data_IF_889602786936
#
_entry.id   IF_889602786936
#
_cell.length_a   1.000
_cell.length_b   1.000
_cell.length_c   1.000
_cell.angle_alpha   90.00
_cell.angle_beta   90.00
_cell.angle_gamma   90.00
#
_symmetry.space_group_name_H-M   'P 1'
#
loop_
_entity.id
_entity.type
_entity.pdbx_description
1 polymer ?
#
# COMPACT_ATOMS: atom_id res chain seq x y z
N UNK A 1 8.24 56.32 -37.17
CA UNK A 1 9.65 56.21 -37.19
C UNK A 1 10.07 56.36 -36.21
N UNK A 2 10.22 55.94 -35.38
CA UNK A 2 10.93 56.38 -34.13
C UNK A 2 12.74 56.07 -33.95
N UNK A 3 13.55 57.35 -34.07
CA UNK A 3 14.97 56.28 -32.92
C UNK A 3 15.15 57.79 -32.37
N UNK A 4 14.96 57.81 -30.93
CA UNK A 4 16.30 59.09 -30.14
C UNK A 4 16.00 58.26 -28.86
N UNK A 5 17.10 57.21 -28.50
CA UNK A 5 18.36 57.22 -27.78
C UNK A 5 18.21 57.44 -26.33
N UNK A 6 17.54 56.81 -25.49
CA UNK A 6 17.92 56.70 -24.26
C UNK A 6 19.35 56.22 -23.51
N UNK A 7 20.01 57.05 -23.08
CA UNK A 7 21.12 55.99 -22.20
C UNK A 7 21.10 55.78 -20.82
N UNK A 8 21.26 54.51 -20.75
CA UNK A 8 20.92 53.35 -19.69
C UNK A 8 22.25 53.34 -18.68
N UNK A 9 22.47 53.90 -17.66
CA UNK A 9 23.52 53.69 -16.42
C UNK A 9 23.95 52.27 -16.43
N UNK A 10 24.55 51.85 -16.30
CA UNK A 10 24.81 50.33 -16.24
C UNK A 10 25.43 50.46 -14.89
N UNK A 11 24.98 50.09 -13.92
CA UNK A 11 25.35 49.72 -12.13
C UNK A 11 26.10 48.33 -12.01
N UNK A 12 26.93 48.44 -12.06
CA UNK A 12 27.78 47.03 -11.58
C UNK A 12 28.12 46.97 -10.41
N UNK A 13 26.89 46.14 -10.07
CA UNK A 13 26.61 45.51 -8.97
C UNK A 13 27.14 44.57 -9.06
N UNK A 14 28.16 44.24 -8.15
CA UNK A 14 29.22 42.58 -7.85
C UNK A 14 28.32 41.44 -7.71
N UNK A 15 28.35 40.80 -8.44
CA UNK A 15 27.70 39.52 -8.03
C UNK A 15 28.75 38.68 -6.85
N UNK A 16 28.25 38.46 -5.37
CA UNK A 16 28.98 37.75 -4.07
C UNK A 16 28.09 36.78 -4.38
N UNK A 17 29.04 35.58 -5.20
CA UNK A 17 28.42 34.14 -5.23
C UNK A 17 28.40 34.20 -3.80
N UNK A 18 26.85 33.52 -3.71
CA UNK A 18 26.46 32.75 -2.40
C UNK A 18 27.05 31.92 -1.72
N UNK A 19 27.64 31.66 -0.31
CA UNK A 19 28.62 30.36 0.25
C UNK A 19 27.87 29.69 0.10
N UNK A 20 27.97 28.23 -0.10
CA UNK A 20 27.06 27.45 -0.50
C UNK A 20 26.64 27.02 1.16
N UNK A 21 25.30 27.10 0.82
CA UNK A 21 24.51 26.80 1.83
C UNK A 21 24.72 25.07 2.82
N UNK A 22 25.24 25.10 3.82
CA UNK A 22 25.74 23.74 4.54
C UNK A 22 24.37 22.46 3.79
N UNK A 23 24.82 21.47 3.21
CA UNK A 23 23.91 20.75 2.65
C UNK A 23 22.32 20.45 4.20
N UNK A 24 21.57 20.70 3.01
CA UNK A 24 19.99 20.34 4.11
C UNK A 24 20.45 19.01 4.58
N UNK A 25 19.43 18.75 5.95
CA UNK A 25 20.24 17.54 6.42
C UNK A 25 19.56 16.29 5.95
N UNK A 26 20.34 15.06 5.44
CA UNK A 26 19.85 14.30 4.68
C UNK A 26 18.52 13.59 4.95
N UNK A 27 17.81 14.03 3.39
CA UNK A 27 16.28 13.64 3.70
C UNK A 27 16.41 11.93 4.37
N UNK A 28 15.22 11.49 4.60
CA UNK A 28 15.01 10.51 5.46
C UNK A 28 15.65 9.60 3.98
N UNK A 29 16.02 8.67 3.99
CA UNK A 29 15.38 7.23 2.81
C UNK A 29 14.74 7.05 3.12
N UNK A 30 13.76 7.02 1.88
CA UNK A 30 12.39 7.14 1.81
C UNK A 30 12.56 5.44 1.03
N UNK A 31 11.81 4.24 1.58
CA UNK A 31 12.02 2.88 0.97
C UNK A 31 10.75 3.07 0.08
N UNK A 32 11.54 1.94 -1.49
CA UNK A 32 10.41 1.94 -2.80
C UNK A 32 10.03 0.86 -2.87
N UNK A 33 8.73 0.33 -2.94
CA UNK A 33 8.39 -1.07 -3.02
C UNK A 33 9.08 -1.65 -4.53
N UNK A 34 9.49 -0.80 -5.64
CA UNK A 34 9.93 -1.41 -6.52
C UNK A 34 11.86 -1.22 -6.58
N UNK A 35 12.26 -0.88 -5.11
CA UNK A 35 13.81 -0.84 -5.66
C UNK A 35 14.23 -1.90 -4.30
N UNK A 36 15.25 -2.35 -4.70
CA UNK A 36 15.73 -2.87 -3.31
C UNK A 36 17.73 -2.86 -3.44
N UNK A 37 18.26 -2.27 -2.65
CA UNK A 37 19.26 -2.27 -2.36
C UNK A 37 20.59 -2.73 -2.06
N UNK A 38 20.85 -4.14 -3.14
CA UNK A 38 21.20 -5.36 -2.30
C UNK A 38 21.86 -5.66 -3.68
N UNK A 39 23.50 -5.56 -3.93
CA UNK A 39 24.45 -5.73 -4.74
C UNK A 39 24.07 -7.26 -5.01
N UNK A 40 24.26 -7.61 -6.22
CA UNK A 40 23.61 -9.38 -6.81
C UNK A 40 25.50 -10.17 -6.72
N UNK A 41 25.10 -10.66 -5.85
CA UNK A 41 26.10 -11.32 -5.37
C UNK A 41 25.66 -12.91 -6.40
N UNK A 42 27.15 -13.37 -6.86
CA UNK A 42 26.77 -14.84 -7.31
C UNK A 42 26.03 -15.92 -6.32
N UNK A 43 24.67 -15.72 -5.46
CA UNK A 43 24.29 -16.72 -4.89
C UNK A 43 23.34 -17.95 -6.02
N UNK A 44 23.04 -19.06 -5.25
CA UNK A 44 22.20 -20.12 -6.05
C UNK A 44 21.04 -19.58 -6.19
N UNK A 45 20.11 -19.75 -7.18
CA UNK A 45 18.84 -19.52 -7.13
C UNK A 45 17.64 -20.13 -6.27
N UNK A 46 16.81 -19.43 -5.99
CA UNK A 46 15.90 -19.82 -4.78
C UNK A 46 15.63 -21.69 -5.41
N UNK A 47 15.46 -22.35 -4.35
CA UNK A 47 15.11 -23.55 -4.44
C UNK A 47 13.68 -23.97 -4.39
N UNK A 48 12.80 -24.82 -4.51
CA UNK A 48 11.37 -24.77 -4.69
C UNK A 48 11.33 -25.51 -3.31
N UNK A 49 12.41 -25.94 -2.41
CA UNK A 49 11.77 -26.05 -1.12
C UNK A 49 12.02 -24.92 0.35
N UNK A 50 12.85 -24.23 -0.49
CA UNK A 50 13.05 -22.75 -0.13
C UNK A 50 11.89 -21.75 -0.01
N UNK A 51 11.21 -21.72 -1.02
CA UNK A 51 10.39 -21.07 -1.85
C UNK A 51 8.89 -21.70 -0.96
N UNK A 52 8.50 -23.13 -0.87
CA UNK A 52 7.79 -24.01 0.06
C UNK A 52 7.67 -23.08 1.49
N UNK A 53 8.84 -23.40 2.18
CA UNK A 53 8.82 -23.06 3.59
C UNK A 53 8.74 -21.34 3.81
N UNK A 54 8.85 -20.60 2.90
CA UNK A 54 8.80 -18.80 2.89
C UNK A 54 7.62 -18.63 2.69
N UNK A 55 6.74 -19.08 2.07
CA UNK A 55 5.26 -18.90 1.47
C UNK A 55 4.30 -18.69 2.62
N UNK A 56 3.86 -19.85 3.66
CA UNK A 56 2.76 -19.79 4.84
C UNK A 56 3.33 -18.25 5.21
N UNK A 57 4.15 -18.14 5.66
CA UNK A 57 4.75 -16.85 6.45
C UNK A 57 4.78 -15.29 5.33
N UNK A 58 4.86 -15.71 4.19
CA UNK A 58 4.64 -14.36 2.70
C UNK A 58 2.75 -14.41 2.67
N UNK A 59 2.23 -15.47 2.61
CA UNK A 59 0.90 -15.26 2.76
C UNK A 59 0.23 -14.71 4.09
N UNK A 60 0.66 -14.95 4.95
CA UNK A 60 0.38 -14.17 6.54
C UNK A 60 0.78 -12.84 6.42
N UNK A 61 2.13 -12.47 6.40
CA UNK A 61 2.41 -11.60 6.21
C UNK A 61 1.18 -10.68 4.87
N UNK A 62 0.71 -11.18 3.97
CA UNK A 62 -0.31 -9.91 2.78
C UNK A 62 -1.42 -9.15 3.59
N UNK A 63 -1.73 -10.18 4.31
CA UNK A 63 -3.21 -9.69 5.62
C UNK A 63 -2.62 -8.51 6.45
N UNK A 64 -1.69 -8.68 6.98
CA UNK A 64 -1.03 -7.28 7.82
C UNK A 64 -0.38 -6.58 7.33
N UNK A 65 -0.50 -6.56 6.18
CA UNK A 65 -0.07 -5.07 5.44
C UNK A 65 -1.23 -4.22 4.84
N UNK A 66 -1.93 -4.07 5.49
CA UNK A 66 -3.45 -3.37 5.39
C UNK A 66 -3.21 -2.07 5.72
N UNK A 67 -4.47 -1.24 5.64
CA UNK A 67 -4.47 0.28 5.75
C UNK A 67 -5.31 0.63 6.97
N UNK A 68 -5.56 -0.26 8.09
CA UNK A 68 -6.15 0.07 9.34
C UNK A 68 -5.27 1.25 10.47
N UNK A 69 -3.77 0.69 10.22
CA UNK A 69 -2.99 0.99 11.18
C UNK A 69 -2.55 2.49 10.64
N UNK A 70 -2.68 2.65 9.13
CA UNK A 70 -1.99 3.64 8.86
C UNK A 70 -3.51 4.80 8.49
N UNK A 71 -4.29 4.50 8.73
CA UNK A 71 -5.54 5.34 8.75
C UNK A 71 -5.76 5.83 10.24
N UNK A 72 -5.54 4.81 11.52
CA UNK A 72 -5.23 5.24 12.53
C UNK A 72 -4.40 6.27 12.89
N UNK A 73 -2.86 6.06 12.59
CA UNK A 73 -1.45 7.06 12.46
C UNK A 73 -2.16 8.83 12.00
N UNK A 74 -2.79 8.34 10.43
CA UNK A 74 -3.25 9.43 10.18
C UNK A 74 -4.29 10.30 10.86
N UNK A 75 -5.01 9.94 11.31
CA UNK A 75 -5.94 10.96 12.23
C UNK A 75 -5.49 11.43 13.42
N UNK A 76 -4.57 10.13 14.07
CA UNK A 76 -3.34 10.80 15.34
C UNK A 76 -3.14 12.04 14.78
N UNK A 77 -2.14 12.19 13.88
CA UNK A 77 -1.31 13.45 13.38
C UNK A 77 -2.22 14.62 12.76
N UNK A 78 -3.43 14.37 12.08
CA UNK A 78 -4.26 15.71 11.60
C UNK A 78 -4.54 16.08 12.62
N UNK A 79 -5.22 15.45 13.68
CA UNK A 79 -5.84 15.77 15.38
C UNK A 79 -4.80 16.84 15.73
N UNK A 80 -3.30 16.89 15.84
CA UNK A 80 -3.13 17.77 16.23
C UNK A 80 -2.85 19.11 15.62
N UNK A 81 -3.60 19.18 14.08
CA UNK A 81 -3.44 20.53 13.75
C UNK A 81 -4.13 21.08 14.76
N UNK A 82 -3.60 22.70 14.31
CA UNK A 82 -4.35 23.88 15.28
C UNK A 82 -5.08 24.53 14.16
N UNK A 83 -6.29 25.91 14.33
CA UNK A 83 -6.57 26.40 13.37
C UNK A 83 -5.78 26.91 12.13
N UNK A 84 -5.91 27.06 10.89
CA UNK A 84 -5.17 27.10 10.29
C UNK A 84 -3.67 26.40 9.77
N UNK A 85 -3.31 25.76 10.53
CA UNK A 85 -2.05 24.60 10.38
C UNK A 85 -2.42 23.15 11.03
N UNK A 86 -2.80 22.50 9.87
CA UNK A 86 -2.57 22.98 8.33
C UNK A 86 -4.14 23.76 8.06
N UNK A 87 -4.04 24.45 6.92
CA UNK A 87 -5.76 24.76 6.73
C UNK A 87 -6.03 23.84 6.08
N UNK A 88 -7.19 23.58 6.73
CA UNK A 88 -8.25 22.62 6.36
C UNK A 88 -9.72 22.82 6.07
N UNK A 89 -10.14 22.07 4.89
CA UNK A 89 -11.49 22.77 4.09
C UNK A 89 -11.99 21.04 4.20
N UNK A 90 -13.67 21.09 4.85
CA UNK A 90 -14.18 20.10 4.64
C UNK A 90 -15.65 20.52 3.94
N UNK A 91 -15.50 19.61 2.92
CA UNK A 91 -16.85 19.89 1.36
C UNK A 91 -17.80 18.58 2.09
N UNK A 92 -19.02 18.90 2.37
CA UNK A 92 -19.90 18.10 2.84
C UNK A 92 -20.48 17.84 1.03
N UNK A 93 -20.50 16.51 0.28
CA UNK A 93 -21.35 16.55 -0.95
C UNK A 93 -22.99 16.28 -0.61
N UNK A 94 -23.31 17.17 -0.93
CA UNK A 94 -25.19 17.04 -0.77
C UNK A 94 -25.31 15.52 -1.94
N UNK A 95 -24.34 15.46 -2.28
CA UNK A 95 -24.79 13.54 -3.52
C UNK A 95 -25.86 12.72 -2.76
N UNK A 96 -26.23 11.86 -3.79
CA UNK A 96 -27.35 11.06 -3.22
C UNK A 96 -25.79 10.10 -2.38
N UNK A 97 -24.33 9.82 -2.68
CA UNK A 97 -23.61 8.70 -1.81
C UNK A 97 -22.75 9.75 -0.12
N UNK A 98 -23.37 10.91 -0.19
CA UNK A 98 -23.03 11.45 1.07
C UNK A 98 -21.90 11.44 2.04
N UNK A 99 -21.11 11.59 0.86
CA UNK A 99 -19.58 11.46 1.31
C UNK A 99 -18.97 12.81 1.85
N UNK A 100 -17.99 12.79 3.03
CA UNK A 100 -17.85 13.96 3.76
C UNK A 100 -16.04 13.99 3.00
N UNK A 101 -16.13 15.22 2.25
CA UNK A 101 -14.49 15.25 2.22
C UNK A 101 -13.61 16.65 2.86
N UNK A 102 -12.38 16.04 3.36
CA UNK A 102 -11.75 16.63 4.14
C UNK A 102 -10.02 16.97 3.23
N UNK A 103 -10.25 17.96 3.22
CA UNK A 103 -9.03 18.45 2.07
C UNK A 103 -7.85 19.37 3.05
N UNK A 104 -6.55 18.96 3.87
CA UNK A 104 -5.46 19.56 3.96
C UNK A 104 -4.67 19.99 3.31
N UNK A 105 -3.97 21.28 3.85
CA UNK A 105 -2.72 21.89 3.43
C UNK A 105 -1.94 22.24 4.14
N UNK A 106 -0.44 21.65 4.37
CA UNK A 106 0.59 21.91 5.60
C UNK A 106 1.53 22.70 5.10
N UNK A 107 1.91 23.38 3.45
CA UNK A 107 3.10 23.60 3.05
C UNK A 107 4.25 24.39 4.40
N UNK A 108 4.43 23.58 5.28
CA UNK A 108 5.48 23.73 6.36
C UNK A 108 5.09 24.49 7.09
N UNK A 109 4.13 24.89 7.56
CA UNK A 109 3.20 25.45 8.94
C UNK A 109 3.97 24.44 10.28
N UNK A 110 3.45 25.58 11.19
CA UNK A 110 4.63 24.89 13.03
C UNK A 110 3.06 25.07 13.39
N UNK A 111 2.75 23.86 14.45
CA UNK A 111 2.07 24.49 15.41
C UNK A 111 2.25 24.68 16.80
N UNK A 112 1.54 25.39 17.93
CA UNK A 112 2.03 25.79 19.00
C UNK A 112 3.18 25.09 19.76
N UNK A 113 2.54 23.74 19.41
CA UNK A 113 3.13 22.81 20.33
C UNK A 113 4.62 22.04 19.51
N UNK A 114 5.22 22.69 18.01
CA UNK A 114 5.93 22.21 17.43
C UNK A 114 6.02 21.08 16.21
N UNK A 115 4.63 20.90 16.41
CA UNK A 115 4.21 19.71 15.23
C UNK A 115 4.55 20.48 14.21
N UNK A 116 5.01 19.90 13.12
CA UNK A 116 5.51 21.04 11.05
C UNK A 116 4.02 19.71 10.45
N UNK A 117 3.44 20.12 9.94
CA UNK A 117 2.95 19.76 8.25
C UNK A 117 3.62 20.76 7.21
N UNK A 118 3.69 19.87 6.06
CA UNK A 118 3.95 19.88 5.07
C UNK A 118 3.51 19.25 3.56
N UNK A 119 3.04 19.83 3.06
CA UNK A 119 2.07 18.89 1.80
C UNK A 119 0.86 18.85 1.97
N UNK A 120 0.26 17.98 1.26
CA UNK A 120 -1.28 17.73 1.32
C UNK A 120 -2.36 16.81 1.56
N UNK A 121 -3.00 16.74 2.05
CA UNK A 121 -4.25 15.43 1.95
C UNK A 121 -5.48 15.60 1.53
N UNK A 122 -5.90 14.63 1.38
CA UNK A 122 -7.46 14.49 0.44
C UNK A 122 -8.31 13.13 1.31
N UNK A 123 -8.94 13.77 2.32
CA UNK A 123 -9.32 12.74 3.29
C UNK A 123 -10.90 12.47 2.66
N UNK A 124 -11.52 11.44 2.68
CA UNK A 124 -12.25 11.42 2.02
C UNK A 124 -13.42 9.95 2.72
N UNK A 125 -14.74 10.29 3.46
CA UNK A 125 -15.25 9.20 5.03
C UNK A 125 -16.76 9.03 4.00
N UNK A 126 -16.87 7.36 4.09
CA UNK A 126 -18.12 6.92 3.40
C UNK A 126 -18.70 6.65 4.70
N UNK A 127 -20.27 7.42 4.53
CA UNK A 127 -20.79 7.39 6.26
C UNK A 127 -22.10 5.92 5.58
N UNK A 128 -21.65 5.23 4.96
CA UNK A 128 -22.70 3.77 5.09
C UNK A 128 -23.58 3.97 4.39
N UNK A 129 -24.06 4.96 3.33
CA UNK A 129 -24.98 5.02 2.32
C UNK A 129 -26.08 4.16 1.72
N UNK A 130 -26.59 4.31 1.29
CA UNK A 130 -27.03 3.41 0.28
C UNK A 130 -26.86 3.61 -1.19
N UNK A 131 -26.16 2.97 -2.00
CA UNK A 131 -26.08 3.17 -3.39
C UNK A 131 -26.65 2.68 -4.34
N UNK A 132 -26.84 3.32 -5.65
CA UNK A 132 -27.83 2.64 -6.47
C UNK A 132 -27.51 1.18 -6.92
N UNK A 133 -26.48 0.94 -6.58
CA UNK A 133 -26.57 -0.68 -6.54
C UNK A 133 -27.19 -1.36 -5.38
N UNK A 134 -27.44 -0.79 -4.23
CA UNK A 134 -28.36 -1.34 -3.54
C UNK A 134 -27.49 -2.05 -2.22
N UNK A 135 -25.96 -1.81 -2.17
CA UNK A 135 -25.12 -1.93 -1.38
C UNK A 135 -24.70 -0.43 -0.77
N UNK A 136 -24.27 -1.17 0.73
CA UNK A 136 -23.63 0.67 1.65
C UNK A 136 -22.02 0.27 1.64
N UNK A 137 -21.87 1.20 1.49
CA UNK A 137 -20.31 1.11 1.82
C UNK A 137 -19.68 1.84 2.88
N UNK A 138 -19.24 2.19 3.63
CA UNK A 138 -18.43 2.39 5.17
C UNK A 138 -16.85 1.98 5.32
N UNK A 139 -16.34 3.21 5.26
CA UNK A 139 -14.88 3.61 5.48
C UNK A 139 -14.93 4.38 5.10
N UNK A 140 -12.98 4.82 4.71
CA UNK A 140 -12.57 6.17 4.53
C UNK A 140 -11.30 5.41 3.35
N UNK A 141 -10.63 6.58 2.77
CA UNK A 141 -9.36 6.82 1.84
C UNK A 141 -8.66 8.36 2.09
N UNK A 142 -7.60 8.07 2.29
CA UNK A 142 -6.70 8.98 2.06
C UNK A 142 -5.82 8.68 0.89
N UNK A 143 -5.71 10.01 0.85
CA UNK A 143 -5.22 10.50 -0.82
C UNK A 143 -3.81 11.87 -0.48
N UNK A 144 -2.95 11.86 -1.19
CA UNK A 144 -2.13 12.71 -0.83
C UNK A 144 -0.30 12.88 -1.00
N UNK A 145 0.63 14.14 -0.32
CA UNK A 145 1.77 13.89 -0.30
C UNK A 145 2.04 14.67 0.94
N UNK A 146 2.21 14.28 1.87
CA UNK A 146 2.40 14.95 3.34
C UNK A 146 3.40 14.27 4.49
N UNK A 147 4.19 15.64 4.90
CA UNK A 147 4.67 14.56 5.94
C UNK A 147 4.25 15.59 7.04
N UNK A 148 4.32 14.60 8.47
CA UNK A 148 4.10 15.69 9.82
C UNK A 148 5.07 15.30 10.29
N UNK A 149 5.87 15.81 11.04
CA UNK A 149 7.03 16.04 12.13
C UNK A 149 6.37 16.36 13.48
N UNK A 150 6.59 15.33 14.57
CA UNK A 150 6.56 15.97 15.73
C UNK A 150 7.44 15.55 16.56
N UNK A 151 7.05 15.72 18.30
CA UNK A 151 8.18 14.81 19.18
C UNK A 151 8.53 13.36 19.26
N UNK A 152 7.55 12.77 18.65
CA UNK A 152 7.39 11.19 18.71
C UNK A 152 8.09 10.29 17.44
N UNK A 153 7.84 11.34 15.81
CA UNK A 153 8.49 11.07 14.88
C UNK A 153 8.02 11.74 13.55
N UNK A 154 8.18 10.97 12.51
CA UNK A 154 7.67 11.69 11.15
C UNK A 154 6.98 11.12 10.75
N UNK A 155 5.94 11.04 10.45
CA UNK A 155 4.70 10.42 9.45
C UNK A 155 4.67 10.89 8.00
N UNK A 156 5.20 9.96 6.69
CA UNK A 156 5.40 10.08 5.41
C UNK A 156 3.88 9.62 4.68
N UNK A 157 3.53 10.63 4.26
CA UNK A 157 2.15 10.08 3.52
C UNK A 157 1.86 10.46 2.16
N UNK A 158 2.49 9.70 1.26
CA UNK A 158 2.22 9.50 -0.02
C UNK A 158 1.71 8.60 -1.03
N UNK A 159 0.51 8.76 -1.72
CA UNK A 159 -0.22 8.21 -2.52
C UNK A 159 -1.30 7.82 -2.18
N UNK A 160 -1.71 6.15 -1.79
CA UNK A 160 -3.27 6.37 -1.34
C UNK A 160 -3.74 5.30 -0.02
N UNK A 161 -3.64 5.99 0.82
CA UNK A 161 -4.74 4.61 2.08
C UNK A 161 -5.99 4.33 1.97
N UNK A 162 -6.50 3.58 1.81
CA UNK A 162 -8.31 2.92 2.44
C UNK A 162 -8.24 1.74 2.71
N UNK A 163 -9.76 1.92 4.01
CA UNK A 163 -10.25 1.27 3.78
C UNK A 163 -11.67 1.39 3.80
N UNK A 164 -12.54 0.16 3.14
CA UNK A 164 -13.73 0.52 2.46
C UNK A 164 -14.55 -1.10 2.65
N UNK A 165 -15.31 -0.98 3.31
CA UNK A 165 -16.38 -2.46 3.72
C UNK A 165 -17.78 -1.77 3.41
N UNK A 166 -18.28 -2.94 2.53
CA UNK A 166 -19.61 -3.05 1.45
C UNK A 166 -20.34 -3.82 2.82
N UNK A 167 -21.67 -3.74 2.63
CA UNK A 167 -22.33 -4.53 2.99
C UNK A 167 -23.75 -4.97 2.07
N UNK A 168 -24.70 -5.85 2.28
CA UNK A 168 -25.62 -6.14 1.83
C UNK A 168 -27.28 -5.23 1.94
N UNK A 169 -28.20 -5.29 1.35
CA UNK A 169 -29.81 -4.81 1.44
C UNK A 169 -29.74 -5.47 3.13
N UNK A 170 -29.01 -6.19 3.84
CA UNK A 170 -29.51 -6.92 5.28
C UNK A 170 -28.78 -6.26 5.75
N UNK A 171 -27.41 -5.80 5.45
CA UNK A 171 -26.72 -5.24 6.35
C UNK A 171 -25.18 -6.14 7.26
N UNK A 172 -25.55 -7.55 6.43
CA UNK A 172 -24.21 -8.44 5.95
C UNK A 172 -22.89 -7.91 5.36
N UNK A 173 -21.68 -7.83 6.00
CA UNK A 173 -20.81 -7.61 5.17
C UNK A 173 -20.68 -8.35 3.93
N UNK A 174 -20.27 -7.91 3.18
CA UNK A 174 -20.21 -8.57 1.65
C UNK A 174 -18.94 -8.69 1.31
N UNK A 175 -18.31 -7.31 1.14
CA UNK A 175 -16.43 -7.08 0.61
C UNK A 175 -16.22 -6.37 1.83
N UNK A 176 -14.48 -6.38 1.85
CA UNK A 176 -13.76 -5.58 2.52
C UNK A 176 -13.09 -4.86 1.63
N UNK A 177 -12.38 -3.81 0.64
CA UNK A 177 -11.13 -3.35 0.06
C UNK A 177 -10.17 -2.75 0.89
N UNK A 178 -9.27 -3.41 0.75
CA UNK A 178 -8.14 -2.73 2.31
C UNK A 178 -6.78 -2.42 0.93
N UNK A 179 -6.45 -1.00 1.01
CA UNK A 179 -5.32 -0.95 0.12
C UNK A 179 -4.25 -0.01 0.23
N UNK A 180 -2.85 -0.01 0.12
CA UNK A 180 -1.91 1.09 0.23
C UNK A 180 -0.99 1.51 -1.12
N UNK A 181 -0.85 2.34 -1.74
CA UNK A 181 -0.73 2.42 -2.70
C UNK A 181 0.47 3.77 -2.58
N UNK A 182 1.89 3.79 -2.74
CA UNK A 182 2.74 5.01 -2.49
C UNK A 182 3.65 4.17 -1.64
N UNK A 183 3.99 5.48 -1.09
CA UNK A 183 4.99 5.70 0.40
C UNK A 183 4.32 6.08 1.59
N UNK A 184 4.41 5.03 2.42
CA UNK A 184 3.65 5.07 3.87
C UNK A 184 4.64 5.28 4.90
N UNK A 185 5.34 5.78 5.71
CA UNK A 185 6.83 5.49 6.93
C UNK A 185 6.20 6.26 7.87
N UNK A 186 6.59 5.45 9.11
CA UNK A 186 6.29 6.22 10.58
C UNK A 186 7.71 5.67 11.41
N UNK A 187 8.86 7.23 11.65
CA UNK A 187 9.76 6.71 12.63
C UNK A 187 9.68 6.64 14.07
N UNK A 188 8.20 7.26 14.29
CA UNK A 188 8.26 6.91 15.98
C UNK A 188 7.75 5.54 16.32
N UNK A 189 7.97 5.25 17.95
CA UNK A 189 7.78 3.96 18.63
C UNK A 189 5.95 3.38 19.02
N UNK A 190 5.34 4.55 18.29
CA UNK A 190 3.82 4.02 18.60
C UNK A 190 3.20 2.94 17.85
N UNK A 191 3.63 2.59 16.97
CA UNK A 191 3.26 1.22 15.96
C UNK A 191 4.34 0.26 16.18
N UNK A 192 5.08 0.09 17.04
CA UNK A 192 6.32 -0.91 17.00
C UNK A 192 5.79 -2.26 16.22
N UNK A 193 4.82 -3.01 15.61
CA UNK A 193 4.31 -3.99 15.07
C UNK A 193 3.66 -3.91 13.79
N UNK A 194 3.70 -2.55 13.37
CA UNK A 194 2.47 -2.18 12.19
C UNK A 194 4.29 -1.85 11.10
N UNK A 195 3.57 -2.49 10.08
CA UNK A 195 4.51 -3.21 8.97
C UNK A 195 5.62 -1.91 8.19
N UNK A 196 4.97 -0.75 8.20
CA UNK A 196 5.30 0.42 7.70
C UNK A 196 6.46 1.24 8.84
N UNK A 197 6.81 0.29 10.30
CA UNK A 197 7.52 0.39 10.68
C UNK A 197 8.73 -0.41 10.97
N UNK A 198 8.31 -1.12 10.13
CA UNK A 198 9.59 -2.22 9.65
C UNK A 198 10.66 -2.06 9.05
N UNK A 199 10.78 -0.81 8.08
CA UNK A 199 11.38 -1.13 6.92
C UNK A 199 10.64 -1.28 5.65
N UNK A 200 9.37 -1.81 5.97
CA UNK A 200 8.36 -2.48 4.70
C UNK A 200 7.94 -1.63 3.76
N UNK A 201 8.50 -1.60 2.60
CA UNK A 201 7.68 -0.76 1.41
C UNK A 201 6.55 -1.78 0.71
N UNK A 202 5.35 -1.04 1.23
CA UNK A 202 3.61 -2.11 0.29
C UNK A 202 3.13 -0.96 -0.53
N UNK A 203 3.26 -1.59 -1.73
CA UNK A 203 2.24 -1.10 -2.72
C UNK A 203 0.94 -1.98 -3.04
N UNK A 204 0.16 -2.69 -1.15
CA UNK A 204 -0.69 -3.69 -2.22
C UNK A 204 -2.64 -3.14 -2.18
N UNK A 205 -3.26 -3.67 -2.95
CA UNK A 205 -4.60 -3.79 -3.21
C UNK A 205 -4.83 -5.13 -2.47
N UNK A 206 -6.03 -5.31 -1.57
CA UNK A 206 -6.76 -6.18 -1.48
C UNK A 206 -8.02 -6.09 -1.14
N UNK A 207 -8.62 -7.02 -1.84
CA UNK A 207 -10.37 -7.11 -2.26
C UNK A 207 -10.78 -8.50 -1.75
N UNK A 208 -11.25 -8.36 -0.57
CA UNK A 208 -12.11 -9.76 0.15
C UNK A 208 -13.56 -9.57 -0.13
N UNK A 209 -14.36 -10.78 -0.51
CA UNK A 209 -15.77 -11.07 -0.53
C UNK A 209 -16.16 -11.99 0.16
N UNK A 210 -17.43 -11.94 0.78
CA UNK A 210 -18.16 -12.78 1.78
C UNK A 210 -19.06 -13.09 0.96
N UNK A 211 -19.75 -14.28 0.31
CA UNK A 211 -20.88 -14.50 -0.31
C UNK A 211 -21.02 -16.26 0.50
N UNK A 212 -20.97 -16.50 1.67
CA UNK A 212 -21.44 -17.59 2.20
C UNK A 212 -20.12 -18.13 2.47
N UNK A 213 -19.35 -17.79 1.69
CA UNK A 213 -18.03 -18.83 2.01
C UNK A 213 -16.70 -17.17 2.01
N UNK A 214 -14.97 -17.16 2.16
CA UNK A 214 -14.66 -16.21 2.34
C UNK A 214 -13.94 -16.46 0.69
N UNK A 215 -13.91 -15.46 0.34
CA UNK A 215 -12.79 -14.92 -0.93
C UNK A 215 -11.86 -13.94 -0.91
N UNK A 216 -10.62 -13.79 -1.06
CA UNK A 216 -9.86 -12.78 -1.54
C UNK A 216 -8.62 -12.63 -2.25
N UNK A 217 -8.63 -11.35 -3.49
CA UNK A 217 -8.22 -11.42 -4.11
C UNK A 217 -7.09 -10.25 -3.98
N UNK A 218 -5.03 -10.27 -4.43
CA UNK A 218 -4.10 -9.92 -3.88
C UNK A 218 -3.27 -9.32 -4.86
N UNK A 219 -3.14 -8.05 -5.10
CA UNK A 219 -2.31 -7.35 -6.03
C UNK A 219 -1.28 -6.34 -5.46
N UNK A 220 -0.22 -6.23 -6.37
CA UNK A 220 0.65 -5.65 -5.60
C UNK A 220 2.27 -5.72 -5.11
N UNK A 221 3.09 -5.08 -5.20
CA UNK A 221 4.47 -5.06 -4.66
C UNK A 221 4.79 -4.92 -3.21
N UNK A 222 5.87 -5.54 -2.43
CA UNK A 222 6.32 -5.83 -1.01
C UNK A 222 7.70 -5.54 -1.49
N UNK A 223 8.37 -4.90 -0.54
CA UNK A 223 9.57 -5.40 -0.44
C UNK A 223 10.64 -4.83 0.96
N UNK A 224 11.56 -4.75 1.15
CA UNK A 224 12.02 -4.58 2.40
C UNK A 224 12.10 -5.70 3.31
N UNK A 225 11.89 -6.50 2.92
CA UNK A 225 11.52 -8.09 3.95
C UNK A 225 12.63 -8.49 3.81
N UNK A 226 12.70 -9.39 5.38
CA UNK A 226 13.98 -10.07 6.01
C UNK A 226 14.13 -11.56 4.93
N UNK A 227 15.19 -12.16 5.09
CA UNK A 227 14.96 -13.22 5.02
C UNK A 227 15.21 -13.61 3.59
N UNK A 228 15.34 -14.92 2.92
CA UNK A 228 16.17 -14.92 1.47
C UNK A 228 14.79 -14.24 0.74
N UNK A 229 13.66 -14.10 0.90
CA UNK A 229 12.47 -13.61 -0.29
C UNK A 229 12.58 -11.95 0.01
N UNK A 230 13.69 -11.25 -0.11
CA UNK A 230 13.54 -9.91 0.38
C UNK A 230 12.15 -8.55 -0.02
N UNK A 231 11.56 -8.99 -1.38
CA UNK A 231 10.07 -8.84 -1.82
C UNK A 231 9.42 -9.93 -2.69
N UNK A 232 8.26 -9.27 -2.66
CA UNK A 232 7.90 -9.80 -3.61
C UNK A 232 6.23 -9.38 -4.31
N UNK A 233 6.06 -9.76 -5.63
CA UNK A 233 4.65 -9.23 -6.18
C UNK A 233 3.09 -10.07 -6.39
N UNK A 234 2.33 -9.96 -6.13
CA UNK A 234 1.36 -10.64 -6.11
C UNK A 234 0.46 -10.22 -7.27
N UNK A 235 0.67 -10.99 -8.28
CA UNK A 235 -0.37 -11.05 -9.82
C UNK A 235 -1.51 -11.58 -9.89
N UNK A 236 -2.82 -10.54 -9.08
CA UNK A 236 -3.92 -11.12 -8.90
C UNK A 236 -4.47 -12.33 -7.77
N UNK A 237 -3.15 -12.47 -6.91
CA UNK A 237 -3.03 -13.98 -6.07
C UNK A 237 -4.87 -13.97 -5.70
N UNK A 238 -5.20 -15.26 -6.03
CA UNK A 238 -6.74 -15.30 -5.23
C UNK A 238 -6.65 -16.50 -4.99
N UNK A 239 -7.56 -16.62 -3.56
CA UNK A 239 -7.71 -17.40 -2.88
C UNK A 239 -9.10 -17.52 -2.52
N UNK A 240 -10.23 -18.71 -2.39
CA UNK A 240 -11.47 -18.97 -2.08
C UNK A 240 -11.74 -20.15 -1.59
N UNK A 241 -12.50 -20.02 -0.56
CA UNK A 241 -13.18 -21.18 0.30
C UNK A 241 -13.66 -22.05 0.11
N UNK A 242 -14.66 -21.58 -1.15
CA UNK A 242 -15.83 -22.85 -1.84
C UNK A 242 -15.54 -22.50 -3.71
N UNK A 243 -15.84 -23.70 -4.09
CA UNK A 243 -15.51 -23.31 -5.96
C UNK A 243 -15.24 -25.22 -6.22
N UNK A 244 -14.56 -25.08 -7.42
CA UNK A 244 -14.24 -26.22 -7.67
C UNK A 244 -13.00 -26.96 -7.76
N UNK A 245 -12.35 -25.84 -6.78
CA UNK A 245 -10.79 -26.24 -6.48
C UNK A 245 -10.38 -25.17 -5.77
N UNK A 246 -11.14 -25.58 -4.00
CA UNK A 246 -10.83 -24.27 -2.67
C UNK A 246 -9.47 -24.42 -2.19
N UNK A 247 -8.65 -25.83 -2.57
CA UNK A 247 -7.12 -25.79 -2.24
C UNK A 247 -6.12 -24.76 -3.02
N UNK A 248 -6.83 -24.52 -4.29
CA UNK A 248 -6.09 -23.83 -5.39
C UNK A 248 -6.10 -22.85 -5.21
N UNK A 249 -5.11 -21.92 -5.16
CA UNK A 249 -4.97 -20.68 -5.66
C UNK A 249 -4.94 -20.05 -7.09
N UNK A 250 -5.52 -18.59 -7.21
CA UNK A 250 -5.33 -18.11 -8.60
C UNK A 250 -4.14 -17.58 -8.94
N UNK A 251 -3.80 -17.37 -9.72
CA UNK A 251 -3.03 -16.02 -10.36
C UNK A 251 -1.45 -16.37 -10.16
N UNK A 252 -0.93 -15.55 -9.76
CA UNK A 252 0.99 -15.56 -9.94
C UNK A 252 1.56 -15.05 -8.44
N UNK A 253 2.48 -15.56 -7.75
CA UNK A 253 3.43 -14.77 -7.28
C UNK A 253 5.01 -14.62 -7.85
N UNK A 254 5.43 -13.43 -7.73
CA UNK A 254 6.29 -13.30 -8.22
C UNK A 254 7.05 -13.08 -6.82
N UNK A 255 8.58 -13.81 -6.60
CA UNK A 255 9.23 -13.64 -5.53
C UNK A 255 11.03 -13.23 -6.17
N UNK A 256 11.53 -11.80 -5.48
CA UNK A 256 12.81 -11.40 -5.67
C UNK A 256 13.61 -12.12 -4.81
N UNK A 257 14.43 -12.70 -4.70
CA UNK A 257 15.79 -13.29 -4.47
C UNK A 257 16.65 -12.06 -3.69
N UNK A 258 17.77 -12.76 -2.86
CA UNK A 258 18.81 -11.57 -2.66
C UNK A 258 19.93 -10.79 -3.56
N UNK A 259 19.56 -11.81 -4.71
CA UNK A 259 20.51 -11.85 -6.18
C UNK A 259 19.86 -10.52 -6.75
N UNK A 260 18.35 -10.38 -6.45
CA UNK A 260 17.74 -9.54 -7.39
C UNK A 260 17.38 -10.32 -8.52
N UNK A 261 17.16 -11.50 -8.56
CA UNK A 261 16.44 -12.63 -9.50
C UNK A 261 15.37 -12.40 -9.51
N UNK A 262 14.25 -12.57 -10.39
CA UNK A 262 13.00 -12.85 -9.97
C UNK A 262 12.76 -14.50 -10.47
N UNK A 263 11.69 -15.12 -9.24
CA UNK A 263 11.26 -16.36 -9.67
C UNK A 263 9.24 -15.89 -9.81
N UNK A 264 8.74 -17.21 -10.42
CA UNK A 264 7.38 -16.98 -10.53
C UNK A 264 6.74 -18.24 -9.97
N UNK A 265 5.87 -18.16 -9.19
CA UNK A 265 4.82 -19.50 -8.77
C UNK A 265 3.69 -19.03 -9.70
N UNK A 266 3.25 -19.65 -10.66
CA UNK A 266 2.01 -19.79 -11.10
C UNK A 266 1.14 -20.37 -11.03
N UNK A 267 -0.41 -20.37 -10.35
CA UNK A 267 -1.51 -21.18 -10.00
C UNK A 267 -2.18 -21.57 -10.88
N UNK A 268 -2.74 -22.27 -10.62
CA UNK A 268 -3.88 -22.84 -11.59
C UNK A 268 -5.59 -22.95 -10.76
N UNK A 269 -5.36 -22.22 -10.27
CA UNK A 269 -6.94 -21.85 -9.55
C UNK A 269 -7.74 -21.05 -9.89
N UNK A 270 -8.94 -20.82 -9.64
CA UNK A 270 -10.32 -19.70 -10.09
C UNK A 270 -9.50 -18.57 -9.56
N UNK A 271 -9.73 -17.31 -10.12
CA UNK A 271 -9.32 -15.89 -10.10
C UNK A 271 -11.01 -15.14 -10.04
N UNK A 272 -11.93 -15.71 -9.88
CA UNK A 272 -13.15 -15.51 -10.46
C UNK A 272 -14.09 -16.49 -9.79
N UNK A 273 -15.45 -16.17 -9.14
CA UNK A 273 -16.20 -17.36 -8.54
C UNK A 273 -16.86 -18.21 -9.62
N UNK A 274 -17.13 -17.72 -11.21
CA UNK A 274 -17.42 -18.30 -12.12
C UNK A 274 -16.32 -18.90 -13.14
N UNK A 275 -15.39 -18.71 -12.92
CA UNK A 275 -14.51 -19.46 -13.49
C UNK A 275 -14.32 -21.11 -13.17
N UNK A 276 -14.16 -21.67 -14.24
CA UNK A 276 -14.04 -23.52 -14.02
C UNK A 276 -12.81 -24.19 -13.73
N UNK A 277 -12.00 -24.46 -13.27
CA UNK A 277 -11.27 -25.13 -13.01
C UNK A 277 -10.90 -26.85 -13.19
N UNK A 278 -10.41 -26.97 -13.53
CA UNK A 278 -9.49 -28.28 -14.05
C UNK A 278 -9.43 -29.08 -13.37
N UNK A 279 -9.99 -30.13 -12.29
CA UNK A 279 -10.02 -31.01 -11.57
C UNK A 279 -8.43 -31.70 -11.61
N UNK A 280 -8.02 -32.05 -12.94
CA UNK A 280 -6.54 -32.44 -13.28
C UNK A 280 -5.35 -31.46 -12.56
N UNK A 281 -5.69 -30.17 -12.14
CA UNK A 281 -4.47 -29.53 -11.81
C UNK A 281 -5.14 -28.72 -10.03
N UNK A 282 -6.00 -29.91 -9.81
CA UNK A 282 -6.24 -29.75 -7.94
C UNK A 282 -5.71 -29.95 -7.28
N UNK A 283 -4.34 -29.94 -6.95
CA UNK A 283 -3.31 -30.45 -6.15
C UNK A 283 -2.70 -29.51 -5.19
N UNK A 284 -2.95 -28.31 -5.40
CA UNK A 284 -2.94 -27.42 -3.95
C UNK A 284 -1.34 -26.71 -4.21
N UNK A 285 -0.96 -27.05 -6.02
CA UNK A 285 0.06 -26.68 -6.18
C UNK A 285 0.63 -25.85 -7.55
N UNK A 286 0.92 -24.74 -7.41
CA UNK A 286 1.58 -23.89 -8.28
C UNK A 286 2.79 -24.43 -9.19
N UNK A 287 3.05 -23.70 -10.27
CA UNK A 287 4.43 -24.22 -11.08
C UNK A 287 5.56 -22.90 -10.86
N UNK A 288 6.05 -23.30 -10.47
CA UNK A 288 7.83 -22.60 -10.04
C UNK A 288 8.46 -22.40 -11.68
N UNK A 289 9.08 -20.94 -11.96
CA UNK A 289 9.36 -20.85 -13.25
C UNK A 289 10.64 -20.08 -12.55
N UNK A 290 11.85 -20.14 -13.34
CA UNK A 290 12.96 -19.37 -12.99
C UNK A 290 13.97 -19.16 -14.60
N UNK A 291 13.94 -17.55 -14.62
CA UNK A 291 14.75 -17.79 -15.98
C UNK A 291 13.96 -18.05 -17.74
N UNK A 292 12.47 -17.90 -17.20
CA UNK A 292 11.06 -18.63 -17.96
C UNK A 292 11.65 -20.09 -18.52
N UNK A 293 11.85 -20.84 -17.75
CA UNK A 293 12.03 -22.41 -17.34
C UNK A 293 11.27 -23.01 -16.34
N UNK A 294 10.51 -24.24 -16.25
CA UNK A 294 9.79 -24.57 -15.39
C UNK A 294 10.95 -25.82 -14.40
N UNK A 295 10.39 -25.31 -13.54
CA UNK A 295 11.69 -25.75 -12.29
C UNK A 295 11.31 -27.09 -11.58
N UNK A 296 10.02 -27.11 -11.36
CA UNK A 296 9.12 -27.78 -10.47
C UNK A 296 7.59 -27.12 -9.77
N UNK A 297 7.10 -28.02 -8.79
CA UNK A 297 5.91 -27.65 -8.34
C UNK A 297 6.33 -27.17 -6.96
N UNK A 298 5.31 -26.18 -6.59
CA UNK A 298 5.54 -25.58 -5.15
C UNK A 298 3.97 -25.72 -4.55
N UNK A 299 4.32 -26.28 -3.48
CA UNK A 299 2.21 -26.28 -2.59
C UNK A 299 2.66 -25.72 -2.03
N UNK A 300 1.53 -24.97 -1.84
CA UNK A 300 0.92 -24.26 -0.23
C UNK A 300 -0.16 -24.23 -0.22
N UNK A 301 -0.71 -24.62 1.30
CA UNK A 301 -1.83 -24.04 1.58
C UNK A 301 -2.39 -22.59 1.98
N UNK A 302 -3.37 -22.32 1.18
CA UNK A 302 -4.10 -21.55 1.33
C UNK A 302 -5.07 -20.75 2.35
N UNK A 303 -5.28 -21.69 3.82
CA UNK A 303 -5.92 -21.64 4.70
C UNK A 303 -5.12 -19.76 5.48
N UNK A 304 -3.90 -19.17 5.46
CA UNK A 304 -3.39 -18.05 6.02
C UNK A 304 -4.84 -16.93 5.16
N UNK A 305 -4.58 -17.18 4.16
CA UNK A 305 -5.60 -15.87 3.58
C UNK A 305 -7.13 -16.13 3.97
N UNK A 306 -7.53 -17.33 3.95
CA UNK A 306 -8.82 -17.34 4.57
C UNK A 306 -9.52 -17.71 5.36
N UNK A 307 -8.92 -18.06 6.77
CA UNK A 307 -8.98 -17.87 8.16
C UNK A 307 -9.72 -16.75 8.73
N UNK A 308 -10.21 -16.02 8.62
CA UNK A 308 -11.13 -14.90 9.08
C UNK A 308 -12.70 -15.85 8.71
N UNK A 309 -14.07 -14.53 9.69
CA UNK A 309 -15.36 -15.03 9.57
C UNK A 309 -16.31 -14.32 9.37
N UNK A 310 -15.32 -13.07 8.59
CA UNK A 310 -16.36 -12.21 8.08
C UNK A 310 -15.86 -11.27 7.05
N UNK A 311 -14.70 -10.66 7.73
CA UNK A 311 -13.41 -10.25 6.73
C UNK A 311 -12.12 -10.22 7.60
N UNK A 312 -10.87 -10.00 6.96
CA UNK A 312 -10.07 -10.39 7.24
C UNK A 312 -9.42 -9.08 8.03
N UNK A 313 -10.51 -7.66 8.14
CA UNK A 313 -10.21 -6.44 8.66
C UNK A 313 -11.55 -5.87 9.08
#
# INVERSE_FOLDING_TARGET
>A
MYVRLLIAIVVLGGCRDPEPVDSAPDAPLIPSAWEVDVPAEDTEPLTVAQIEAALPGLLALMLELDAVDVMALYDERVAMGEPGCPYREVVESEDEEGTISEYWYGDGCVTSQGVTFDGYTYYREYDARRQADGLTYAGSDIKGNAVVVDDAGTFVAGGVAYLIRGADNAGRNFSTLSGVQGTILWTGSSYPDAWFTQGVAAELEMQSWWRGAPMITILGPVSGLEGDIPAFSAVELTAMAEGDCPQELGGALWLRDRAGRWSIVEFQGAISPDDAVDDAVCDGCGVLYQDNQSVGAVCVDPAPLLDWTASPW
#
